data_IF_009718082995
#
_entry.id   IF_009718082995
#
_cell.length_a   1.000
_cell.length_b   1.000
_cell.length_c   1.000
_cell.angle_alpha   90.00
_cell.angle_beta   90.00
_cell.angle_gamma   90.00
#
_symmetry.space_group_name_H-M   'P 1'
#
loop_
_entity.id
_entity.type
_entity.pdbx_description
1 polymer ?
#
# COMPACT_ATOMS: atom_id res chain seq x y z
N UNK A 1 54.09 8.51 -23.44
CA UNK A 1 53.19 8.47 -23.57
C UNK A 1 52.18 7.32 -22.87
N UNK A 2 51.86 7.49 -21.10
CA UNK A 2 51.21 6.80 -20.84
C UNK A 2 50.71 7.63 -19.60
N UNK A 3 49.15 7.18 -19.70
CA UNK A 3 47.88 7.69 -18.90
C UNK A 3 46.91 8.22 -19.52
N UNK A 4 45.90 7.19 -19.93
CA UNK A 4 44.25 7.66 -20.39
C UNK A 4 43.47 6.53 -19.78
N UNK A 5 43.84 5.80 -18.87
CA UNK A 5 43.04 5.15 -17.72
C UNK A 5 42.43 5.32 -16.84
N UNK A 6 41.40 6.61 -16.75
CA UNK A 6 41.49 6.78 -15.42
C UNK A 6 39.91 5.94 -15.03
N UNK A 7 39.90 4.52 -14.18
CA UNK A 7 39.09 3.63 -13.94
C UNK A 7 37.82 4.77 -13.15
N UNK A 8 36.40 4.68 -14.67
CA UNK A 8 35.38 4.74 -13.88
C UNK A 8 34.80 3.99 -12.78
N UNK A 9 35.48 4.91 -12.01
CA UNK A 9 35.10 4.11 -10.99
C UNK A 9 33.41 4.49 -10.51
N UNK A 10 32.86 2.84 -10.82
CA UNK A 10 31.10 3.15 -10.04
C UNK A 10 31.00 3.59 -8.58
N UNK A 11 31.03 4.39 -8.26
CA UNK A 11 30.57 5.34 -7.59
C UNK A 11 29.11 5.69 -7.30
N UNK A 12 28.25 5.05 -6.65
CA UNK A 12 27.06 5.91 -6.27
C UNK A 12 27.13 6.61 -5.03
N UNK A 13 26.84 8.37 -5.80
CA UNK A 13 26.87 9.24 -4.95
C UNK A 13 25.57 8.78 -3.25
N UNK A 14 25.90 8.49 -2.12
CA UNK A 14 24.50 7.78 -1.49
C UNK A 14 24.77 9.16 -0.96
N UNK A 15 25.11 10.35 -1.12
CA UNK A 15 24.40 11.22 -0.12
C UNK A 15 23.49 11.90 -0.82
N UNK A 16 22.97 12.27 -2.26
CA UNK A 16 22.29 12.82 -2.98
C UNK A 16 21.06 11.58 -2.69
N UNK A 17 21.37 10.41 -2.46
CA UNK A 17 19.95 9.13 -2.51
C UNK A 17 19.64 9.83 -0.86
N UNK A 18 20.83 9.68 0.58
CA UNK A 18 20.11 10.10 1.71
C UNK A 18 19.80 11.58 1.79
N UNK A 19 19.59 12.25 0.82
CA UNK A 19 19.17 13.72 1.04
C UNK A 19 17.47 13.72 0.46
N UNK A 20 17.42 13.26 -0.48
CA UNK A 20 15.66 12.75 -1.38
C UNK A 20 15.59 11.83 -0.16
N UNK A 21 15.90 11.22 0.31
CA UNK A 21 15.08 10.22 1.98
C UNK A 21 14.60 11.13 2.58
N UNK A 22 14.90 12.08 2.78
CA UNK A 22 15.05 12.88 3.84
C UNK A 22 14.33 14.17 3.54
N UNK A 23 14.26 14.76 2.22
CA UNK A 23 12.38 15.11 1.78
C UNK A 23 11.51 14.07 2.08
N UNK A 24 11.74 13.24 1.68
CA UNK A 24 10.34 12.35 1.57
C UNK A 24 9.61 12.16 3.28
N UNK A 25 10.60 11.53 3.94
CA UNK A 25 10.31 11.78 5.34
C UNK A 25 10.04 13.15 5.72
N UNK A 26 10.22 14.12 5.51
CA UNK A 26 9.99 15.60 5.61
C UNK A 26 8.50 16.03 5.64
N UNK A 27 8.20 15.08 3.99
CA UNK A 27 6.66 15.06 3.83
C UNK A 27 5.86 14.13 4.48
N UNK A 28 6.31 13.48 4.96
CA UNK A 28 5.44 12.09 5.41
C UNK A 28 5.24 12.68 6.82
N UNK A 29 5.98 13.47 6.99
CA UNK A 29 5.43 14.49 8.84
C UNK A 29 4.25 14.97 8.44
N UNK A 30 3.72 15.13 7.51
CA UNK A 30 2.70 16.31 7.33
C UNK A 30 1.34 15.10 7.92
N UNK A 31 1.63 14.05 7.35
CA UNK A 31 0.56 13.08 7.65
C UNK A 31 0.81 12.89 8.79
N UNK A 32 1.74 12.91 9.43
CA UNK A 32 1.37 12.00 11.20
C UNK A 32 0.28 13.45 12.07
N UNK A 33 0.26 14.50 11.05
CA UNK A 33 -0.55 15.43 11.41
C UNK A 33 -2.77 14.89 11.54
N UNK A 34 -2.79 14.01 11.13
CA UNK A 34 -3.98 13.31 10.92
C UNK A 34 -4.25 12.70 11.93
N UNK A 35 -3.44 11.45 12.39
CA UNK A 35 -3.57 10.86 13.58
C UNK A 35 -3.63 11.99 14.99
N UNK A 36 -2.29 12.81 14.69
CA UNK A 36 -2.55 14.23 16.32
C UNK A 36 -3.39 14.78 16.29
N UNK A 37 -4.35 14.97 14.90
CA UNK A 37 -5.76 15.72 15.03
C UNK A 37 -6.63 14.88 15.57
N UNK A 38 -6.55 13.57 15.77
CA UNK A 38 -7.65 12.38 16.12
C UNK A 38 -7.11 12.38 17.50
N UNK A 39 -6.11 12.15 18.01
CA UNK A 39 -5.36 12.55 19.83
C UNK A 39 -6.25 13.69 20.25
N UNK A 40 -6.17 14.88 19.64
CA UNK A 40 -6.78 16.13 20.04
C UNK A 40 -8.16 15.84 20.50
N UNK A 41 -8.90 15.58 19.31
CA UNK A 41 -10.41 15.35 19.20
C UNK A 41 -10.91 14.10 20.55
N UNK A 42 -10.13 12.89 20.88
CA UNK A 42 -10.11 11.77 21.51
C UNK A 42 -9.91 11.73 22.93
N UNK A 43 -8.57 12.89 22.62
CA UNK A 43 -7.87 13.41 24.14
C UNK A 43 -6.86 11.58 24.24
N UNK A 44 -6.55 10.96 23.47
CA UNK A 44 -6.07 10.00 24.02
C UNK A 44 -4.45 10.06 23.09
N UNK A 45 -3.51 9.71 23.54
CA UNK A 45 -1.82 9.66 22.85
C UNK A 45 -1.43 11.16 22.01
N UNK A 46 -2.29 12.12 22.59
CA UNK A 46 -1.80 13.31 21.97
C UNK A 46 -0.47 13.81 21.76
N UNK A 47 0.84 13.09 23.19
CA UNK A 47 2.01 13.30 23.50
C UNK A 47 3.02 12.24 22.19
N UNK A 48 1.82 10.82 22.21
CA UNK A 48 2.57 10.36 21.33
C UNK A 48 3.01 10.55 20.04
N UNK A 49 1.75 11.80 19.32
CA UNK A 49 1.67 11.47 18.29
C UNK A 49 2.49 12.79 18.01
N UNK A 50 2.48 13.93 19.32
CA UNK A 50 3.09 14.95 19.05
C UNK A 50 4.59 14.55 18.96
N UNK A 51 5.36 13.50 19.61
CA UNK A 51 6.78 13.33 19.54
C UNK A 51 7.35 12.81 18.21
N UNK A 52 6.53 12.02 17.86
CA UNK A 52 6.64 11.31 16.62
C UNK A 52 6.64 12.46 14.91
N UNK A 53 5.64 13.18 15.51
CA UNK A 53 5.43 13.99 14.11
C UNK A 53 7.25 15.27 14.64
N UNK A 54 7.66 15.40 16.13
CA UNK A 54 9.18 16.57 15.70
C UNK A 54 9.80 15.38 15.13
N UNK A 55 10.00 14.42 15.83
CA UNK A 55 11.42 13.34 15.64
C UNK A 55 11.21 13.18 14.00
N UNK A 56 10.06 13.28 13.47
CA UNK A 56 10.25 12.48 11.86
C UNK A 56 10.60 14.28 11.32
N UNK A 57 9.98 14.73 11.63
CA UNK A 57 10.44 16.05 11.05
C UNK A 57 12.27 16.67 11.44
N UNK A 58 12.72 16.08 12.28
CA UNK A 58 14.15 16.60 12.43
C UNK A 58 14.72 15.55 12.25
N UNK A 59 14.34 14.17 11.79
CA UNK A 59 15.15 13.24 11.35
C UNK A 59 15.27 13.84 9.68
N UNK A 60 13.92 14.41 8.93
CA UNK A 60 13.63 14.40 7.59
C UNK A 60 14.88 15.85 7.15
N UNK A 61 15.08 16.67 7.90
CA UNK A 61 15.65 18.06 8.23
C UNK A 61 17.06 17.85 8.32
N UNK A 62 17.27 16.62 9.02
CA UNK A 62 18.95 16.82 9.33
C UNK A 62 18.98 15.62 7.90
N UNK A 63 18.52 14.90 7.24
CA UNK A 63 19.11 13.59 5.91
C UNK A 63 18.62 14.62 4.89
N UNK A 64 17.95 15.45 4.60
CA UNK A 64 17.69 16.44 3.23
C UNK A 64 18.95 16.94 3.32
N UNK A 65 19.75 17.99 4.75
CA UNK A 65 20.99 18.74 5.08
C UNK A 65 22.10 18.14 4.20
N UNK A 66 22.18 16.86 3.91
CA UNK A 66 23.41 15.96 3.55
C UNK A 66 23.98 16.22 2.42
N UNK A 67 22.78 16.92 1.50
CA UNK A 67 23.25 17.49 0.25
C UNK A 67 22.23 18.73 -0.57
N UNK A 68 22.91 19.49 -0.15
CA UNK A 68 21.43 20.67 -0.60
C UNK A 68 21.31 21.08 -2.48
N UNK A 69 22.13 20.25 -2.96
CA UNK A 69 21.67 20.08 -4.65
C UNK A 69 21.68 18.53 -5.61
N UNK A 70 21.03 17.94 -4.55
CA UNK A 70 20.85 16.18 -5.13
C UNK A 70 20.81 16.43 -6.63
N UNK A 71 21.59 15.90 -6.98
CA UNK A 71 21.57 15.42 -8.72
C UNK A 71 21.26 13.88 -8.99
N UNK A 72 19.87 13.50 -9.28
CA UNK A 72 19.35 12.46 -8.99
C UNK A 72 19.79 11.72 -10.48
N UNK A 73 21.21 10.70 -9.94
CA UNK A 73 21.01 9.91 -11.20
C UNK A 73 20.14 8.33 -11.47
N UNK A 74 20.26 7.46 -12.00
CA UNK A 74 19.68 6.17 -11.73
C UNK A 74 20.03 5.14 -10.97
N UNK A 75 21.49 5.58 -10.46
CA UNK A 75 21.87 4.78 -9.53
C UNK A 75 21.46 4.79 -8.00
N UNK A 76 21.82 6.35 -8.05
CA UNK A 76 20.88 6.29 -6.75
C UNK A 76 19.78 6.59 -6.21
N UNK A 77 19.20 6.56 -7.45
CA UNK A 77 17.58 6.40 -7.35
C UNK A 77 17.51 5.15 -6.81
N UNK A 78 17.65 4.37 -7.30
CA UNK A 78 17.39 2.33 -6.68
C UNK A 78 18.22 2.70 -4.98
N UNK A 79 19.27 3.14 -5.27
CA UNK A 79 19.43 3.20 -3.18
C UNK A 79 18.58 3.88 -2.67
N UNK A 80 17.91 5.09 -3.16
CA UNK A 80 17.12 6.26 -2.68
C UNK A 80 15.78 5.49 -2.40
N UNK A 81 15.24 4.61 -3.42
CA UNK A 81 13.83 4.01 -3.57
C UNK A 81 14.33 2.74 -2.21
N UNK A 82 15.35 2.12 -2.23
CA UNK A 82 14.99 1.33 -1.14
C UNK A 82 15.77 1.43 0.30
N UNK A 83 16.38 2.76 0.73
CA UNK A 83 16.81 3.33 2.14
C UNK A 83 15.39 4.25 1.95
N UNK A 84 13.91 4.48 1.23
CA UNK A 84 12.83 5.19 1.74
C UNK A 84 12.18 4.38 2.44
N UNK A 85 11.70 3.08 1.82
CA UNK A 85 11.09 1.93 2.74
C UNK A 85 12.01 1.54 3.64
N UNK A 86 12.71 1.39 4.01
CA UNK A 86 13.62 1.45 4.90
C UNK A 86 13.35 2.32 6.46
N UNK A 87 13.88 3.35 6.10
CA UNK A 87 13.52 4.88 6.89
C UNK A 87 12.35 5.59 7.09
N UNK A 88 11.64 5.19 6.41
CA UNK A 88 9.82 5.45 6.54
C UNK A 88 9.67 4.72 7.59
N UNK A 89 9.73 3.52 7.26
CA UNK A 89 9.13 2.42 8.53
C UNK A 89 9.67 2.77 9.68
N UNK A 90 10.89 2.77 9.70
CA UNK A 90 11.77 3.09 11.37
C UNK A 90 10.93 4.33 11.99
N UNK A 91 10.85 5.19 10.98
CA UNK A 91 10.26 6.72 11.66
C UNK A 91 8.64 6.21 12.09
N UNK A 92 7.95 5.36 11.50
CA UNK A 92 7.04 5.34 11.60
C UNK A 92 6.48 4.19 12.74
N UNK A 93 7.78 3.41 13.33
CA UNK A 93 7.71 2.68 14.39
C UNK A 93 6.98 3.68 15.79
N UNK A 94 7.62 5.15 15.85
CA UNK A 94 7.80 5.66 17.05
C UNK A 94 6.63 5.80 17.43
N UNK A 95 5.32 6.21 16.87
CA UNK A 95 4.46 6.08 17.39
C UNK A 95 4.04 4.84 18.24
N UNK A 96 4.47 3.52 17.30
CA UNK A 96 3.82 2.42 17.81
C UNK A 96 4.94 2.05 19.62
N UNK A 97 5.75 2.33 19.42
CA UNK A 97 6.26 2.24 20.79
C UNK A 97 6.23 3.12 21.61
N UNK A 98 6.07 4.37 21.46
CA UNK A 98 5.77 5.42 22.27
C UNK A 98 3.97 5.13 22.98
N UNK A 99 3.53 4.58 22.38
CA UNK A 99 1.80 3.46 22.87
C UNK A 99 2.14 2.74 23.43
N UNK A 100 3.01 1.68 23.12
CA UNK A 100 3.03 0.30 23.61
C UNK A 100 4.14 0.82 25.00
N UNK A 101 4.42 1.74 25.52
CA UNK A 101 5.35 1.63 26.45
C UNK A 101 4.44 2.20 27.76
N UNK A 102 4.15 1.16 29.14
CA UNK A 102 3.92 1.63 29.94
C UNK A 102 2.72 0.85 30.18
N UNK A 103 1.92 0.38 28.82
CA UNK A 103 0.72 -0.37 28.42
C UNK A 103 0.98 -1.84 28.90
N UNK A 104 -0.05 -2.74 29.00
CA UNK A 104 -0.11 -4.04 28.17
C UNK A 104 0.05 -4.50 27.05
N UNK A 105 0.66 -3.85 25.86
CA UNK A 105 0.24 -3.55 24.37
C UNK A 105 1.62 -4.47 24.14
N UNK A 106 1.58 -5.57 23.34
CA UNK A 106 2.70 -6.26 23.09
C UNK A 106 3.44 -5.01 21.48
N UNK A 107 2.89 -3.77 21.30
CA UNK A 107 3.71 -3.14 21.06
C UNK A 107 5.03 -2.43 21.73
N UNK A 108 4.45 -2.45 22.50
CA UNK A 108 5.83 -2.09 23.81
C UNK A 108 7.00 -2.51 22.98
N UNK A 109 7.31 -3.83 23.00
CA UNK A 109 8.44 -4.83 21.95
C UNK A 109 8.89 -4.09 20.81
N UNK A 110 10.36 -3.39 20.60
CA UNK A 110 10.52 -2.89 19.53
C UNK A 110 10.25 -3.79 17.78
N UNK A 111 10.34 -4.84 18.05
CA UNK A 111 10.62 -5.52 17.33
C UNK A 111 8.89 -5.90 16.73
N UNK A 112 8.14 -5.91 17.46
CA UNK A 112 6.81 -5.68 16.83
C UNK A 112 6.65 -5.09 16.21
N UNK A 113 6.19 -3.77 17.45
CA UNK A 113 6.68 -1.92 16.64
C UNK A 113 6.92 -2.05 15.26
N UNK A 114 8.43 -2.26 15.12
CA UNK A 114 8.76 -2.28 13.71
C UNK A 114 8.12 -2.85 12.68
N UNK A 115 7.81 -4.38 13.23
CA UNK A 115 6.94 -5.46 12.08
C UNK A 115 5.85 -4.92 11.61
N UNK A 116 4.62 -4.63 12.82
CA UNK A 116 3.34 -3.40 12.68
C UNK A 116 4.17 -2.31 11.84
N UNK A 117 4.62 -1.13 12.17
CA UNK A 117 5.10 -0.21 10.94
C UNK A 117 5.70 -0.57 9.80
N UNK A 118 6.36 -1.74 8.86
CA UNK A 118 7.02 -2.54 8.22
C UNK A 118 5.25 -2.79 7.23
N UNK A 119 4.74 -3.30 7.82
CA UNK A 119 3.46 -4.49 7.08
C UNK A 119 2.71 -3.12 7.11
N UNK A 120 2.27 -1.85 7.77
CA UNK A 120 1.36 -0.91 7.47
C UNK A 120 2.51 -0.78 5.84
N UNK A 121 3.61 -0.02 5.95
CA UNK A 121 3.91 0.74 4.79
C UNK A 121 4.06 -0.15 3.30
N UNK A 122 4.59 -1.32 4.08
CA UNK A 122 4.31 -2.14 2.30
C UNK A 122 3.01 -3.03 2.41
N UNK A 123 1.87 -2.42 3.11
CA UNK A 123 0.71 -2.99 2.91
C UNK A 123 0.51 -4.68 2.31
N UNK A 124 0.86 -5.11 3.95
CA UNK A 124 1.24 -6.42 3.53
C UNK A 124 -0.14 -6.75 4.57
N UNK A 125 -0.49 -5.96 5.61
CA UNK A 125 -1.43 -6.40 6.51
C UNK A 125 -1.22 -7.66 7.52
N UNK A 126 -0.28 -8.01 7.82
CA UNK A 126 0.39 -8.93 9.06
C UNK A 126 0.39 -7.71 10.36
N UNK A 127 -0.41 -8.56 11.39
CA UNK A 127 -0.11 -7.69 12.67
C UNK A 127 0.62 -8.99 14.10
N UNK A 128 1.43 -7.83 14.81
CA UNK A 128 1.34 -8.75 15.71
C UNK A 128 1.05 -8.06 17.54
N UNK A 129 -0.20 -6.90 17.17
CA UNK A 129 -0.84 -6.52 18.40
C UNK A 129 -1.97 -8.21 18.79
N UNK A 130 -1.48 -8.13 20.01
CA UNK A 130 -2.26 -9.77 20.44
C UNK A 130 -3.78 -9.60 20.67
N UNK A 131 -3.95 -8.06 21.14
CA UNK A 131 -5.66 -7.68 21.35
C UNK A 131 -5.50 -6.08 20.43
N UNK A 132 -6.94 -6.85 19.67
CA UNK A 132 -6.88 -5.36 19.06
C UNK A 132 -8.28 -4.29 19.39
N UNK A 133 -8.53 -3.63 20.63
CA UNK A 133 -9.83 -2.75 21.20
C UNK A 133 -9.34 -1.34 21.40
N UNK A 134 -10.10 -0.43 21.22
CA UNK A 134 -10.34 0.82 21.97
C UNK A 134 -9.59 0.90 23.30
N UNK A 135 -10.32 0.02 24.27
CA UNK A 135 -9.99 -0.12 25.52
C UNK A 135 -8.06 -0.22 25.75
N UNK A 136 -7.48 -0.65 24.83
CA UNK A 136 -6.22 -0.52 25.01
C UNK A 136 -5.44 0.50 23.97
N UNK A 137 -5.96 0.01 22.89
CA UNK A 137 -5.44 1.47 21.93
C UNK A 137 -6.18 2.30 21.82
N UNK A 138 -5.24 3.36 21.38
CA UNK A 138 -6.17 4.99 20.75
C UNK A 138 -6.45 4.76 19.75
N UNK A 139 -7.82 5.62 19.30
CA UNK A 139 -8.61 5.89 18.19
C UNK A 139 -7.06 6.56 17.04
N UNK A 140 -6.22 7.16 17.60
CA UNK A 140 -5.45 7.70 16.81
C UNK A 140 -4.15 7.09 16.56
N UNK A 141 -3.75 6.12 16.76
CA UNK A 141 -3.04 4.57 17.05
C UNK A 141 -3.37 3.14 15.90
N UNK A 142 -4.64 3.40 16.10
CA UNK A 142 -5.32 2.32 14.93
C UNK A 142 -5.57 3.22 13.82
N UNK A 143 -5.91 4.61 14.03
CA UNK A 143 -5.83 5.53 12.23
C UNK A 143 -4.46 5.53 11.81
N UNK A 144 -3.54 5.32 12.42
CA UNK A 144 -2.00 5.80 12.22
C UNK A 144 -1.90 4.42 11.20
N UNK A 145 -2.22 2.80 11.72
CA UNK A 145 -2.01 1.57 11.26
C UNK A 145 -2.60 1.84 9.69
N UNK A 146 -3.81 2.48 9.75
CA UNK A 146 -4.88 1.97 8.65
C UNK A 146 -4.12 3.16 7.38
N UNK A 147 -3.48 4.75 8.08
CA UNK A 147 -3.17 5.42 7.13
C UNK A 147 -1.64 4.78 6.56
N UNK A 148 -1.16 4.35 7.56
CA UNK A 148 0.57 3.72 6.66
C UNK A 148 0.11 3.23 5.44
N UNK A 149 -1.00 2.25 5.80
CA UNK A 149 -1.60 1.57 4.09
C UNK A 149 -1.61 1.65 3.54
N UNK A 150 -2.56 2.75 3.43
CA UNK A 150 -2.96 3.71 2.44
C UNK A 150 -2.21 4.94 1.69
N UNK A 151 -0.23 5.20 2.89
CA UNK A 151 0.68 6.09 2.20
C UNK A 151 1.36 4.79 1.72
N UNK A 152 1.48 3.83 2.02
CA UNK A 152 2.33 2.10 0.89
C UNK A 152 1.88 2.30 0.02
N UNK A 153 0.59 1.94 -0.29
CA UNK A 153 0.14 1.49 -1.48
C UNK A 153 0.35 2.04 -3.04
N UNK A 154 -0.12 3.24 -2.37
CA UNK A 154 0.15 4.40 -3.58
C UNK A 154 0.82 5.97 -3.27
N UNK A 155 0.66 6.36 -2.27
CA UNK A 155 1.21 7.56 -1.64
C UNK A 155 3.19 7.69 -1.30
N UNK A 156 3.75 6.93 -1.01
CA UNK A 156 5.49 6.91 -0.95
C UNK A 156 5.82 6.50 -2.29
N UNK A 157 5.32 5.95 -3.30
CA UNK A 157 5.15 5.83 -4.97
C UNK A 157 5.37 6.98 -5.16
N UNK A 158 4.24 8.24 -5.52
CA UNK A 158 3.64 9.24 -5.90
C UNK A 158 4.72 10.13 -5.48
N UNK A 159 5.01 10.13 -4.08
CA UNK A 159 6.06 11.20 -3.76
C UNK A 159 6.94 11.32 -3.84
N UNK A 160 7.78 9.93 -4.35
CA UNK A 160 8.49 9.44 -5.17
C UNK A 160 8.66 9.93 -6.69
N UNK A 161 7.55 9.55 -6.97
CA UNK A 161 7.78 10.19 -8.41
C UNK A 161 7.14 11.17 -8.73
N UNK A 162 7.04 12.31 -7.56
CA UNK A 162 6.76 13.61 -8.22
C UNK A 162 8.09 14.37 -7.73
N UNK A 163 9.06 13.69 -6.72
CA UNK A 163 10.28 14.30 -6.89
C UNK A 163 11.66 13.70 -7.63
N UNK A 164 11.63 12.38 -8.17
CA UNK A 164 11.89 11.52 -9.80
C UNK A 164 12.09 12.08 -10.84
N UNK A 165 10.14 12.88 -10.74
CA UNK A 165 9.80 13.46 -12.20
C UNK A 165 10.43 14.87 -12.34
N UNK A 166 11.00 15.81 -11.52
CA UNK A 166 11.74 16.91 -11.59
C UNK A 166 13.25 16.35 -12.02
N UNK A 167 14.22 15.12 -12.07
CA UNK A 167 15.37 15.09 -12.06
C UNK A 167 14.87 13.97 -13.64
N UNK A 168 15.81 14.21 -14.68
CA UNK A 168 15.48 13.93 -15.93
C UNK A 168 16.02 12.53 -16.92
N UNK A 169 17.05 12.33 -15.64
CA UNK A 169 17.49 10.72 -16.10
C UNK A 169 17.10 9.75 -15.60
N UNK A 170 16.25 10.09 -14.13
CA UNK A 170 15.61 9.10 -13.22
C UNK A 170 13.72 8.25 -14.27
N UNK A 171 13.84 9.18 -15.40
CA UNK A 171 12.76 9.52 -16.09
C UNK A 171 12.56 7.82 -16.86
N UNK A 172 13.62 7.18 -17.23
CA UNK A 172 13.22 5.86 -18.52
C UNK A 172 13.26 4.88 -17.51
N UNK A 173 13.97 5.08 -16.22
CA UNK A 173 13.73 3.93 -14.96
C UNK A 173 12.52 3.84 -15.05
N UNK A 174 11.73 4.85 -14.43
CA UNK A 174 10.39 5.28 -13.86
C UNK A 174 9.34 4.85 -15.00
N UNK A 175 9.89 4.52 -16.09
CA UNK A 175 8.98 3.67 -17.38
C UNK A 175 9.12 2.65 -17.15
N UNK A 176 9.78 1.65 -16.74
CA UNK A 176 10.39 0.54 -16.49
C UNK A 176 9.63 0.00 -14.87
N UNK A 177 10.02 0.95 -14.01
CA UNK A 177 9.38 0.93 -12.76
C UNK A 177 7.76 0.76 -12.31
N UNK A 178 7.35 1.56 -13.18
CA UNK A 178 5.86 1.50 -13.35
C UNK A 178 4.94 0.03 -13.76
N UNK A 179 5.68 -0.24 -14.76
CA UNK A 179 5.50 -1.60 -15.51
C UNK A 179 5.86 -2.43 -14.66
N UNK A 180 6.73 -2.26 -13.61
CA UNK A 180 7.31 -3.47 -12.89
C UNK A 180 5.71 -3.41 -11.39
N UNK A 181 5.88 -2.54 -10.69
CA UNK A 181 4.61 -1.93 -9.51
C UNK A 181 3.21 -2.51 -10.38
N UNK A 182 3.00 -2.16 -11.58
CA UNK A 182 1.58 -2.99 -12.53
C UNK A 182 1.47 -3.93 -12.39
N UNK A 183 2.34 -5.03 -12.70
CA UNK A 183 1.75 -6.47 -13.03
C UNK A 183 2.71 -7.82 -12.92
N UNK A 184 3.55 -6.75 -13.94
CA UNK A 184 4.61 -7.98 -14.14
C UNK A 184 5.89 -8.01 -13.53
N UNK A 185 5.98 -7.53 -12.51
CA UNK A 185 7.68 -7.25 -11.98
C UNK A 185 7.82 -8.41 -11.23
N UNK A 186 7.24 -9.09 -10.75
CA UNK A 186 7.81 -10.64 -10.18
C UNK A 186 8.19 -11.27 -11.05
N UNK A 187 7.55 -11.86 -12.24
CA UNK A 187 7.54 -12.57 -12.89
C UNK A 187 8.49 -12.55 -13.98
N UNK A 188 8.97 -10.95 -14.40
CA UNK A 188 9.73 -10.48 -15.39
C UNK A 188 11.28 -10.53 -14.93
N UNK A 189 11.15 -9.82 -13.59
CA UNK A 189 12.20 -10.31 -12.55
C UNK A 189 12.87 -11.85 -12.97
N UNK A 190 11.77 -12.87 -12.34
CA UNK A 190 12.59 -14.26 -12.75
C UNK A 190 12.66 -14.83 -13.86
N UNK A 191 12.18 -13.75 -15.08
CA UNK A 191 12.60 -14.31 -15.83
C UNK A 191 13.19 -13.64 -17.26
N UNK A 192 13.40 -12.41 -16.43
CA UNK A 192 14.41 -11.64 -16.97
C UNK A 192 16.07 -11.75 -16.11
N UNK A 193 15.94 -12.06 -15.40
CA UNK A 193 17.26 -12.28 -14.57
C UNK A 193 17.50 -13.54 -14.34
N UNK A 194 16.77 -14.90 -14.47
CA UNK A 194 17.34 -16.18 -15.13
C UNK A 194 18.29 -15.80 -16.32
N UNK A 195 17.76 -15.29 -17.19
CA UNK A 195 18.59 -15.36 -18.24
C UNK A 195 19.69 -14.78 -18.31
N UNK A 196 19.88 -13.48 -17.73
CA UNK A 196 21.11 -12.90 -17.09
C UNK A 196 22.45 -13.53 -16.44
N UNK A 197 21.52 -14.52 -15.48
CA UNK A 197 22.43 -15.59 -15.18
C UNK A 197 23.46 -16.93 -16.14
N UNK A 198 23.23 -16.28 -17.13
CA UNK A 198 22.95 -17.05 -18.50
C UNK A 198 24.16 -16.29 -19.44
N UNK A 199 25.39 -15.49 -19.29
CA UNK A 199 26.27 -14.56 -20.42
C UNK A 199 25.85 -14.17 -21.45
N UNK A 200 26.16 -12.65 -21.75
CA UNK A 200 26.33 -12.27 -23.03
C UNK A 200 25.51 -11.64 -24.26
N UNK A 201 25.78 -10.73 -24.39
CA UNK A 201 24.58 -10.14 -25.43
C UNK A 201 24.98 -7.50 -25.69
N UNK A 202 25.08 -7.59 -24.59
CA UNK A 202 24.80 -6.33 -24.28
C UNK A 202 26.25 -5.24 -25.42
N UNK A 203 27.01 -5.71 -25.65
CA UNK A 203 27.90 -4.77 -26.68
C UNK A 203 27.73 -4.92 -28.44
N UNK A 204 26.65 -4.89 -29.16
CA UNK A 204 25.73 -4.68 -30.27
C UNK A 204 25.11 -3.77 -30.13
N UNK A 205 24.40 -3.18 -29.60
CA UNK A 205 23.34 -2.31 -29.44
C UNK A 205 23.81 -0.50 -30.11
N UNK A 206 25.01 -0.22 -29.61
CA UNK A 206 25.60 1.11 -29.85
C UNK A 206 26.04 1.76 -31.31
N UNK A 207 26.09 0.87 -32.26
CA UNK A 207 26.62 1.01 -33.48
C UNK A 207 25.58 1.35 -34.45
N UNK A 208 24.07 1.52 -33.81
CA UNK A 208 22.86 1.74 -35.40
C UNK A 208 21.91 2.80 -35.17
N UNK A 209 22.32 3.78 -33.92
CA UNK A 209 21.23 4.95 -34.31
C UNK A 209 21.70 6.36 -34.37
N UNK A 210 21.33 6.97 -35.56
CA UNK A 210 21.90 8.37 -35.69
C UNK A 210 20.36 9.42 -35.75
N UNK A 211 20.40 10.14 -34.62
CA UNK A 211 19.36 11.53 -35.39
C UNK A 211 18.85 12.37 -33.67
N UNK A 212 18.64 13.73 -33.71
CA UNK A 212 18.72 14.54 -32.74
C UNK A 212 17.42 15.01 -31.90
N UNK A 213 17.29 15.21 -30.78
CA UNK A 213 16.13 16.11 -30.17
C UNK A 213 15.82 14.83 -29.27
N UNK A 214 16.17 15.32 -27.83
CA UNK A 214 15.03 14.71 -26.72
C UNK A 214 14.24 15.78 -26.49
N UNK A 215 13.06 15.87 -27.11
CA UNK A 215 11.95 16.53 -26.54
C UNK A 215 11.80 16.57 -24.97
N UNK A 216 11.63 17.32 -23.96
CA UNK A 216 11.41 16.80 -22.83
C UNK A 216 10.05 16.29 -22.62
N UNK A 217 9.74 15.11 -22.24
CA UNK A 217 9.29 14.38 -22.12
C UNK A 217 8.65 14.37 -20.60
N UNK A 218 9.17 15.25 -19.96
CA UNK A 218 8.62 15.76 -18.42
C UNK A 218 6.98 16.13 -17.74
N UNK A 219 6.30 16.49 -18.81
CA UNK A 219 4.99 17.33 -18.33
C UNK A 219 3.72 16.26 -18.30
N UNK A 220 4.29 14.97 -19.02
CA UNK A 220 3.34 14.07 -19.20
C UNK A 220 3.03 13.07 -18.41
N UNK A 221 3.93 12.73 -17.47
CA UNK A 221 4.10 11.68 -16.37
C UNK A 221 3.41 12.16 -15.39
N UNK A 222 3.80 13.64 -14.68
CA UNK A 222 3.23 14.36 -13.38
C UNK A 222 1.70 14.25 -13.97
N UNK A 223 1.43 14.56 -14.61
CA UNK A 223 0.23 14.26 -15.25
C UNK A 223 -0.77 12.65 -15.19
N UNK A 224 0.24 12.24 -15.64
CA UNK A 224 -0.30 10.67 -15.37
C UNK A 224 -0.15 9.91 -13.67
N UNK A 225 0.76 10.14 -12.89
CA UNK A 225 0.79 10.25 -11.72
C UNK A 225 -0.14 10.54 -11.20
N UNK A 226 -0.49 12.07 -11.60
CA UNK A 226 -1.89 12.72 -10.66
C UNK A 226 -3.23 11.98 -11.05
N UNK A 227 -3.37 11.79 -12.32
CA UNK A 227 -4.68 10.98 -12.80
C UNK A 227 -4.91 10.03 -11.75
N UNK A 228 -3.82 8.79 -11.83
CA UNK A 228 -3.66 7.45 -11.44
C UNK A 228 -4.22 8.11 -9.56
N UNK A 229 -3.23 8.84 -8.85
CA UNK A 229 -4.03 9.02 -7.23
C UNK A 229 -5.00 10.43 -7.62
N UNK A 230 -5.97 10.46 -8.35
CA UNK A 230 -7.09 11.18 -8.17
C UNK A 230 -8.14 10.31 -8.45
N UNK A 231 -7.58 8.94 -9.14
CA UNK A 231 -8.84 7.71 -9.38
C UNK A 231 -8.94 7.36 -7.40
N UNK A 232 -7.19 6.92 -7.39
CA UNK A 232 -7.33 5.89 -6.07
C UNK A 232 -7.92 6.62 -5.01
N UNK A 233 -7.90 7.91 -4.64
CA UNK A 233 -8.43 8.86 -3.98
C UNK A 233 -9.93 8.62 -4.12
N UNK A 234 -10.36 9.01 -5.11
CA UNK A 234 -11.82 9.07 -5.69
C UNK A 234 -12.45 7.94 -5.51
N UNK A 235 -11.71 6.68 -5.34
CA UNK A 235 -12.60 5.33 -5.06
C UNK A 235 -12.77 5.26 -3.31
N UNK A 236 -11.55 5.83 -2.69
CA UNK A 236 -11.44 5.99 -1.40
C UNK A 236 -12.24 6.19 -0.75
N UNK A 237 -12.83 7.76 -1.00
CA UNK A 237 -13.79 9.05 -0.83
C UNK A 237 -15.00 8.21 -0.99
N UNK A 238 -15.20 7.64 -2.13
CA UNK A 238 -16.22 7.01 -3.04
C UNK A 238 -16.97 6.19 -1.47
N UNK A 239 -15.52 4.96 -1.24
CA UNK A 239 -15.89 3.72 -0.10
C UNK A 239 -16.22 4.57 1.31
N UNK A 240 -15.51 5.28 1.20
CA UNK A 240 -15.95 6.30 2.76
C UNK A 240 -17.03 6.58 2.80
N UNK A 241 -17.91 7.79 2.11
CA UNK A 241 -19.47 7.62 2.12
C UNK A 241 -20.40 6.85 1.69
N UNK A 242 -20.20 5.61 1.30
CA UNK A 242 -20.75 4.34 1.18
C UNK A 242 -21.11 3.82 2.35
N UNK A 243 -19.86 3.30 2.78
CA UNK A 243 -20.01 2.65 4.52
C UNK A 243 -20.43 3.68 5.49
N UNK A 244 -20.07 4.78 4.97
CA UNK A 244 -21.18 5.86 6.18
C UNK A 244 -22.49 6.06 5.94
N UNK A 245 -23.13 6.05 4.81
CA UNK A 245 -24.31 5.87 4.02
C UNK A 245 -24.96 4.50 4.59
N UNK A 246 -24.32 3.36 4.54
CA UNK A 246 -24.80 2.33 5.44
C UNK A 246 -25.43 2.64 6.57
N UNK A 247 -24.11 3.25 7.20
CA UNK A 247 -24.58 3.73 8.79
C UNK A 247 -25.96 4.12 9.28
N UNK A 248 -25.98 5.16 8.06
CA UNK A 248 -27.09 6.21 8.39
C UNK A 248 -27.78 5.53 7.55
N UNK A 249 -28.33 4.54 7.20
CA UNK A 249 -29.32 4.21 6.90
C UNK A 249 -30.16 2.93 7.67
N UNK A 250 -29.34 2.46 8.29
CA UNK A 250 -29.65 1.86 9.87
C UNK A 250 -29.13 0.44 9.38
N UNK A 251 -28.79 -0.25 8.16
CA UNK A 251 -28.23 -1.18 7.89
C UNK A 251 -26.89 -1.91 8.33
N UNK A 252 -25.88 -0.61 8.96
CA UNK A 252 -24.78 -1.41 9.51
C UNK A 252 -24.43 -0.30 11.34
N UNK A 253 -24.86 -0.30 12.15
CA UNK A 253 -25.25 0.67 13.12
C UNK A 253 -23.53 0.28 13.42
N UNK A 254 -23.03 -0.67 13.83
CA UNK A 254 -21.64 -0.40 14.21
C UNK A 254 -20.42 0.53 13.45
N UNK A 255 -20.49 0.76 12.02
CA UNK A 255 -20.33 1.06 10.58
C UNK A 255 -20.04 2.84 11.34
N UNK A 256 -19.93 3.49 12.16
CA UNK A 256 -19.63 4.17 12.96
C UNK A 256 -18.22 5.17 12.11
N UNK A 257 -18.48 6.52 11.83
CA UNK A 257 -17.54 7.60 11.10
C UNK A 257 -16.22 6.96 11.35
N UNK A 258 -15.86 6.87 12.62
CA UNK A 258 -14.54 6.03 12.37
C UNK A 258 -14.21 5.42 11.47
N UNK A 259 -14.85 4.26 11.69
CA UNK A 259 -14.86 2.56 11.12
C UNK A 259 -14.99 3.08 9.53
N UNK A 260 -16.33 3.79 8.76
CA UNK A 260 -15.92 4.22 7.43
C UNK A 260 -14.85 4.70 7.26
N UNK A 261 -14.34 5.77 7.82
CA UNK A 261 -12.74 6.28 7.54
C UNK A 261 -11.45 4.92 7.10
N UNK A 262 -11.54 4.70 8.51
CA UNK A 262 -10.64 3.22 8.68
C UNK A 262 -10.42 2.67 7.68
N UNK A 263 -11.44 1.71 7.21
CA UNK A 263 -11.67 0.44 5.83
C UNK A 263 -11.04 1.18 4.58
N UNK A 264 -11.86 1.74 3.83
CA UNK A 264 -11.34 2.20 2.76
C UNK A 264 -9.78 2.12 2.98
N UNK A 265 -9.24 3.53 3.97
CA UNK A 265 -7.54 3.63 3.75
C UNK A 265 -7.27 2.01 3.98
N UNK A 266 -7.46 1.14 4.33
CA UNK A 266 -6.85 -0.51 3.89
C UNK A 266 -7.02 -1.13 2.81
N UNK A 267 -8.46 -0.73 2.26
CA UNK A 267 -9.13 -1.69 0.97
C UNK A 267 -8.58 -1.39 -0.05
N UNK A 268 -8.67 -0.24 -0.28
CA UNK A 268 -7.97 0.77 -1.73
C UNK A 268 -6.77 0.39 -2.14
N UNK A 269 -5.25 0.36 -0.52
CA UNK A 269 -4.13 -0.05 -1.12
C UNK A 269 -3.84 -1.63 -0.95
N UNK A 270 -5.22 -2.68 -0.99
CA UNK A 270 -4.81 -3.88 -0.51
C UNK A 270 -3.93 -4.60 0.58
N UNK A 271 -4.53 -3.58 1.71
CA UNK A 271 -3.59 -3.93 2.65
C UNK A 271 -4.03 -4.66 3.87
N UNK A 272 -5.45 -4.36 4.37
CA UNK A 272 -6.44 -5.07 4.71
C UNK A 272 -6.09 -4.84 6.45
N UNK A 273 -5.75 -4.13 7.33
CA UNK A 273 -5.58 -3.50 8.73
C UNK A 273 -7.31 -3.56 8.88
N UNK A 274 -7.43 -3.28 10.17
CA UNK A 274 -9.10 -3.10 10.67
C UNK A 274 -8.79 -2.63 11.87
N UNK A 275 -9.47 -1.47 12.51
CA UNK A 275 -9.81 -1.31 13.99
C UNK A 275 -10.46 -2.70 14.53
N UNK A 276 -11.26 -3.51 14.44
CA UNK A 276 -11.59 -4.38 14.87
C UNK A 276 -10.56 -5.56 14.52
N UNK A 277 -10.85 -6.44 16.06
CA UNK A 277 -10.01 -7.52 16.06
C UNK A 277 -10.37 -8.88 14.67
N UNK A 278 -11.88 -8.44 14.49
CA UNK A 278 -12.18 -9.60 13.38
C UNK A 278 -12.30 -9.04 12.30
N UNK A 279 -11.93 -7.80 11.90
CA UNK A 279 -11.59 -7.25 11.02
C UNK A 279 -13.02 -7.27 10.40
N UNK A 280 -13.23 -6.77 9.07
CA UNK A 280 -14.51 -7.00 8.41
C UNK A 280 -15.90 -7.55 8.61
N UNK A 281 -15.52 -9.06 9.34
CA UNK A 281 -16.26 -9.79 10.20
C UNK A 281 -17.09 -9.50 10.94
N UNK A 282 -16.48 -8.31 12.04
CA UNK A 282 -16.97 -7.66 12.80
C UNK A 282 -18.42 -6.71 12.37
N UNK A 283 -18.75 -6.57 11.31
CA UNK A 283 -19.38 -5.56 10.54
C UNK A 283 -21.02 -6.52 9.80
N UNK A 284 -22.22 -5.73 9.41
CA UNK A 284 -23.24 -6.61 9.14
C UNK A 284 -22.59 -7.38 7.14
N UNK A 285 -23.42 -8.18 7.27
CA UNK A 285 -23.43 -8.22 5.82
C UNK A 285 -23.49 -7.46 4.57
N UNK A 286 -24.13 -6.35 5.06
CA UNK A 286 -24.14 -5.25 4.12
C UNK A 286 -22.65 -4.59 3.87
N UNK A 287 -21.97 -4.34 5.22
CA UNK A 287 -21.03 -3.77 4.88
C UNK A 287 -19.75 -5.41 4.03
N UNK A 288 -19.79 -5.94 4.38
CA UNK A 288 -18.65 -7.16 3.55
C UNK A 288 -19.59 -6.83 2.12
N UNK A 289 -20.36 -7.40 1.60
CA UNK A 289 -20.70 -7.39 0.46
C UNK A 289 -20.43 -5.62 -0.28
N UNK A 290 -20.69 -4.45 -0.04
CA UNK A 290 -20.05 -3.02 -0.23
C UNK A 290 -18.44 -3.27 -0.30
N UNK A 291 -18.13 -4.12 0.78
CA UNK A 291 -16.22 -4.21 0.40
C UNK A 291 -16.02 -4.92 -0.84
N UNK A 292 -16.70 -6.23 -1.26
CA UNK A 292 -16.08 -7.17 -1.83
C UNK A 292 -15.26 -6.68 -3.73
N UNK A 293 -16.80 -5.34 -3.76
CA UNK A 293 -16.05 -5.34 -5.22
C UNK A 293 -14.87 -4.03 -5.36
N UNK A 294 -14.68 -3.05 -4.08
CA UNK A 294 -13.55 -2.28 -4.11
C UNK A 294 -12.39 -3.20 -3.61
N UNK A 295 -12.81 -4.30 -3.10
CA UNK A 295 -11.35 -5.11 -3.43
C UNK A 295 -10.72 -5.88 -4.82
N UNK A 296 -12.15 -5.63 -5.07
CA UNK A 296 -11.71 -6.56 -6.79
C UNK A 296 -11.25 -5.26 -7.26
N UNK A 297 -11.68 -4.48 -7.43
CA UNK A 297 -11.59 -2.90 -8.03
C UNK A 297 -9.93 -2.80 -7.52
N UNK A 298 -9.49 -2.66 -6.13
CA UNK A 298 -8.32 -2.38 -5.75
C UNK A 298 -6.70 -3.26 -6.65
N UNK A 299 -7.28 -4.50 -7.03
CA UNK A 299 -6.57 -5.13 -6.92
C UNK A 299 -6.35 -5.27 -8.74
N UNK A 300 -7.04 -4.31 -9.34
CA UNK A 300 -6.77 -3.97 -10.54
C UNK A 300 -6.04 -3.16 -11.48
N UNK A 301 -5.94 -2.48 -12.33
CA UNK A 301 -4.91 -1.83 -13.17
C UNK A 301 -5.87 -0.26 -12.99
N UNK A 302 -5.55 1.09 -12.38
CA UNK A 302 -6.33 1.98 -11.94
C UNK A 302 -6.02 2.84 -13.75
N UNK A 303 -5.50 2.81 -14.25
CA UNK A 303 -5.29 3.04 -15.49
C UNK A 303 -6.70 2.84 -16.53
N UNK A 304 -7.34 2.00 -16.24
CA UNK A 304 -8.39 1.35 -16.86
C UNK A 304 -9.43 1.94 -16.22
N UNK A 305 -10.07 2.19 -14.59
CA UNK A 305 -10.69 3.24 -14.49
C UNK A 305 -10.96 4.61 -14.85
N UNK A 306 -9.44 5.15 -15.29
CA UNK A 306 -9.69 6.35 -16.08
C UNK A 306 -9.86 6.48 -17.02
N UNK A 307 -9.46 5.38 -18.14
CA UNK A 307 -10.42 5.01 -19.38
C UNK A 307 -12.05 5.38 -18.96
N UNK A 308 -12.59 4.64 -18.13
CA UNK A 308 -14.01 4.45 -17.65
C UNK A 308 -14.57 5.91 -17.18
N UNK A 309 -13.76 6.86 -16.45
CA UNK A 309 -14.17 8.33 -16.40
C UNK A 309 -13.97 8.73 -17.20
N UNK A 310 -12.96 8.54 -18.44
CA UNK A 310 -13.13 9.82 -19.71
C UNK A 310 -13.87 9.42 -20.24
N UNK A 311 -14.76 8.22 -20.72
CA UNK A 311 -15.90 8.09 -21.32
C UNK A 311 -16.00 7.13 -22.57
N UNK A 312 -14.39 6.07 -22.10
CA UNK A 312 -14.46 4.84 -22.83
C UNK A 312 -14.59 3.59 -21.93
N UNK A 313 -15.50 3.62 -21.62
CA UNK A 313 -15.65 1.85 -20.44
C UNK A 313 -15.12 0.41 -21.62
N UNK A 314 -15.48 0.52 -22.63
CA UNK A 314 -15.23 -0.74 -23.76
C UNK A 314 -13.30 -1.13 -23.35
N UNK A 315 -12.39 -0.09 -23.06
CA UNK A 315 -11.33 -0.45 -22.80
C UNK A 315 -11.24 -1.21 -21.27
N UNK A 316 -12.23 -1.17 -20.68
CA UNK A 316 -12.07 -2.11 -19.50
C UNK A 316 -12.76 -3.70 -19.61
N UNK A 317 -13.51 -3.25 -20.45
CA UNK A 317 -14.12 -5.39 -20.73
C UNK A 317 -13.43 -5.35 -21.49
N UNK A 318 -12.39 -4.86 -22.57
CA UNK A 318 -12.01 -5.55 -23.61
C UNK A 318 -10.23 -5.74 -23.54
N UNK A 319 -10.06 -5.59 -22.14
CA UNK A 319 -9.01 -5.60 -21.57
C UNK A 319 -8.88 -7.00 -20.79
N UNK A 320 -7.92 -7.93 -21.43
CA UNK A 320 -7.56 -9.70 -21.25
C UNK A 320 -6.86 -9.62 -19.84
N UNK A 321 -6.82 -8.65 -19.04
CA UNK A 321 -5.97 -8.93 -17.81
C UNK A 321 -6.85 -8.83 -17.31
N UNK A 322 -7.80 -7.45 -16.86
CA UNK A 322 -8.81 -7.40 -15.94
C UNK A 322 -10.36 -8.18 -16.42
N UNK A 323 -10.17 -9.18 -17.37
CA UNK A 323 -11.47 -10.11 -17.91
C UNK A 323 -10.73 -11.68 -17.43
N UNK A 324 -9.81 -12.12 -17.02
CA UNK A 324 -8.67 -13.22 -16.93
C UNK A 324 -9.21 -13.13 -14.77
N UNK A 325 -8.60 -11.73 -14.67
CA UNK A 325 -8.74 -11.50 -13.14
C UNK A 325 -9.94 -11.37 -12.73
N UNK A 326 -11.47 -11.09 -13.41
CA UNK A 326 -12.26 -11.37 -12.64
C UNK A 326 -12.97 -12.48 -12.84
N UNK A 327 -12.43 -13.02 -14.20
CA UNK A 327 -13.33 -14.69 -14.08
C UNK A 327 -12.61 -15.52 -12.87
N UNK A 328 -11.25 -15.44 -12.79
CA UNK A 328 -10.38 -16.26 -12.11
C UNK A 328 -11.45 -16.39 -10.79
N UNK A 329 -11.65 -14.94 -9.87
CA UNK A 329 -12.20 -14.53 -8.66
C UNK A 329 -13.24 -15.08 -8.62
N UNK A 330 -14.59 -14.96 -9.95
CA UNK A 330 -15.57 -15.87 -9.84
C UNK A 330 -15.99 -17.08 -9.91
N UNK A 331 -14.61 -17.69 -10.50
CA UNK A 331 -14.43 -19.45 -10.90
C UNK A 331 -14.31 -19.73 -9.38
N UNK A 332 -12.95 -19.15 -8.50
CA UNK A 332 -12.85 -19.46 -7.11
C UNK A 332 -13.67 -19.06 -6.32
N UNK A 333 -14.52 -18.04 -6.52
CA UNK A 333 -15.31 -17.65 -5.42
C UNK A 333 -16.73 -19.04 -5.24
N UNK A 334 -16.96 -19.23 -6.54
CA UNK A 334 -17.94 -20.50 -7.19
C UNK A 334 -17.45 -21.71 -6.34
N UNK A 335 -16.09 -21.92 -6.43
CA UNK A 335 -15.32 -23.40 -5.82
C UNK A 335 -15.65 -23.47 -4.58
N UNK A 336 -15.19 -22.32 -3.86
CA UNK A 336 -15.01 -22.21 -2.56
C UNK A 336 -16.47 -22.30 -1.95
N UNK A 337 -17.30 -21.19 -2.54
CA UNK A 337 -18.47 -21.50 -2.09
C UNK A 337 -19.32 -22.23 -1.94
N UNK A 338 -18.90 -23.44 -3.05
CA UNK A 338 -19.49 -24.90 -3.16
C UNK A 338 -19.01 -25.73 -2.01
N UNK A 339 -18.00 -25.63 -1.78
CA UNK A 339 -17.33 -26.23 -0.79
C UNK A 339 -17.73 -25.69 0.90
N UNK A 340 -17.45 -24.54 0.91
CA UNK A 340 -18.55 -23.44 2.28
C UNK A 340 -19.86 -25.02 2.66
N UNK A 341 -21.00 -24.57 1.53
CA UNK A 341 -21.84 -25.18 1.41
C UNK A 341 -22.54 -26.48 2.02
N UNK A 342 -21.25 -26.99 1.12
CA UNK A 342 -21.73 -28.67 1.42
C UNK A 342 -20.83 -28.64 2.96
N UNK A 343 -20.39 -28.31 3.31
CA UNK A 343 -19.67 -28.66 5.00
C UNK A 343 -18.18 -28.99 4.80
N UNK A 344 -17.78 -29.34 3.13
CA UNK A 344 -16.00 -30.19 3.28
C UNK A 344 -15.14 -29.61 3.91
N UNK A 345 -14.54 -29.90 4.82
CA UNK A 345 -13.19 -29.57 5.21
C UNK A 345 -13.41 -28.51 6.16
N UNK A 346 -14.71 -28.26 6.98
CA UNK A 346 -15.28 -27.74 8.44
C UNK A 346 -15.02 -28.59 9.25
N UNK A 347 -14.10 -28.94 10.21
CA UNK A 347 -14.46 -29.91 11.48
C UNK A 347 -15.14 -29.05 12.88
N UNK A 348 -15.54 -27.84 12.40
CA UNK A 348 -15.47 -27.28 13.61
C UNK A 348 -16.01 -25.74 13.31
N UNK A 349 -17.37 -25.36 13.68
CA UNK A 349 -17.97 -24.05 12.81
C UNK A 349 -18.22 -23.54 14.62
N UNK A 350 -17.28 -22.52 14.82
CA UNK A 350 -17.18 -21.15 15.95
C UNK A 350 -18.83 -20.93 16.02
N UNK A 351 -19.62 -20.77 17.44
CA UNK A 351 -20.81 -20.23 17.67
C UNK A 351 -20.43 -18.78 17.18
N UNK A 352 -19.52 -18.20 17.02
CA UNK A 352 -19.56 -17.07 16.84
C UNK A 352 -19.40 -16.30 15.48
N UNK A 353 -19.79 -17.43 14.27
CA UNK A 353 -19.89 -17.07 12.98
C UNK A 353 -21.52 -17.69 11.90
N UNK A 354 -22.22 -16.90 11.89
CA UNK A 354 -23.37 -16.73 11.20
C UNK A 354 -23.17 -18.42 10.58
N UNK A 355 -24.53 -19.41 10.53
CA UNK A 355 -24.29 -21.08 9.65
C UNK A 355 -24.11 -20.96 8.47
N UNK A 356 -22.77 -21.35 8.30
CA UNK A 356 -22.43 -21.35 6.71
C UNK A 356 -22.72 -22.59 5.52
N UNK A 357 -22.73 -23.84 6.70
CA UNK A 357 -23.36 -25.01 5.83
C UNK A 357 -24.76 -24.89 5.38
N UNK A 358 -24.94 -25.19 4.47
CA UNK A 358 -26.64 -24.84 3.60
C UNK A 358 -27.25 -24.02 3.58
N UNK A 359 -26.29 -22.81 3.80
CA UNK A 359 -26.94 -21.11 3.39
C UNK A 359 -26.05 -20.54 2.45
N UNK A 360 -26.16 -20.52 1.58
CA UNK A 360 -26.07 -19.92 -0.07
C UNK A 360 -25.37 -18.60 0.22
N UNK A 361 -26.45 -18.06 1.04
CA UNK A 361 -25.80 -16.36 1.29
C UNK A 361 -24.35 -16.35 1.88
N UNK A 362 -24.95 -16.68 2.59
CA UNK A 362 -23.55 -17.05 3.68
C UNK A 362 -22.00 -17.58 2.88
N UNK A 363 -22.39 -18.91 2.68
CA UNK A 363 -21.35 -19.64 1.59
C UNK A 363 -20.49 -18.97 0.64
N UNK A 364 -21.29 -17.75 -0.13
CA UNK A 364 -21.19 -16.86 -1.25
C UNK A 364 -20.58 -15.86 -0.96
N UNK A 365 -20.82 -15.29 0.42
CA UNK A 365 -20.68 -13.90 0.44
C UNK A 365 -18.77 -14.62 1.18
N UNK A 366 -18.38 -14.88 2.14
CA UNK A 366 -17.39 -16.01 2.71
C UNK A 366 -16.56 -16.11 1.73
N UNK A 367 -16.86 -16.58 0.67
CA UNK A 367 -15.84 -17.29 -0.04
C UNK A 367 -15.72 -15.90 -1.22
N UNK A 368 -16.53 -15.03 -1.74
CA UNK A 368 -15.97 -13.54 -2.57
C UNK A 368 -15.03 -12.72 -1.59
N UNK A 369 -15.52 -12.59 -0.51
CA UNK A 369 -14.63 -12.19 0.35
C UNK A 369 -13.20 -12.72 0.65
N UNK A 370 -13.14 -13.91 0.51
CA UNK A 370 -12.08 -14.73 1.04
C UNK A 370 -10.84 -14.75 -0.21
N UNK A 371 -11.68 -14.76 -1.48
CA UNK A 371 -11.04 -15.02 -2.83
C UNK A 371 -10.88 -13.16 -2.98
N UNK A 372 -11.34 -12.37 -2.79
CA UNK A 372 -10.97 -11.34 -2.98
C UNK A 372 -9.81 -10.46 -2.25
N UNK A 373 -9.42 -11.06 -1.14
CA UNK A 373 -8.61 -10.76 -0.11
C UNK A 373 -7.60 -11.71 -0.16
N UNK A 374 -7.97 -12.91 -1.49
CA UNK A 374 -6.22 -13.19 -1.81
C UNK A 374 -5.14 -12.63 -2.34
N UNK A 375 -5.18 -11.28 -2.68
CA UNK A 375 -4.20 -10.14 -2.96
C UNK A 375 -3.89 -9.86 -1.36
N UNK A 376 -4.44 -9.67 -0.91
CA UNK A 376 -4.89 -8.98 0.76
C UNK A 376 -3.89 -9.86 1.84
N UNK A 377 -3.29 -10.70 1.32
CA UNK A 377 -2.89 -11.98 2.21
C UNK A 377 -1.78 -11.73 3.61
N UNK A 378 -2.31 -11.38 4.47
CA UNK A 378 -1.95 -11.61 6.16
C UNK A 378 -2.84 -11.88 7.06
N UNK A 379 -3.66 -11.92 7.05
CA UNK A 379 -4.95 -11.23 7.81
C UNK A 379 -5.94 -12.49 7.65
N UNK A 380 -6.08 -13.56 7.78
CA UNK A 380 -7.20 -14.67 8.08
C UNK A 380 -6.53 -15.43 9.66
N UNK A 381 -7.74 -15.26 10.46
CA UNK A 381 -7.19 -15.85 11.40
C UNK A 381 -6.91 -17.08 11.58
N UNK A 382 -6.09 -17.45 11.21
CA UNK A 382 -5.05 -18.80 11.58
C UNK A 382 -4.78 -19.40 12.86
N UNK A 383 -5.18 -19.06 13.68
CA UNK A 383 -4.59 -19.07 15.19
C UNK A 383 -5.80 -19.67 16.31
N UNK A 384 -6.74 -19.97 15.66
CA UNK A 384 -7.68 -20.80 16.31
C UNK A 384 -8.72 -21.69 15.07
N UNK A 385 -7.50 -22.52 14.04
CA UNK A 385 -8.29 -24.12 13.79
C UNK A 385 -7.63 -25.13 14.43
#
# INVERSE_FOLDING_TARGET
>A
MASKWSSSRLRVDWRTSISLVGTIVKYLSTTLLIPLAVALFYGRDVLTFAVAFVVTVVVGLALERVEPNPDLGPREGFLMVALTWLVVALVGTVPYLLSGMGTGSTLAHPVNALFESMSGFTTTGATMMGEISFAQHSHALLLWRQLTQWLGGMGIVVLAVAILAQHSHALLLWRQLTQWLGGMGIVVLAVAILPKLSVGGAQLMDAEAPGPGIEKLTPRIAKTARVLWLVYLGFTVLQMVLLYGLHLAGFAPNMGLYNAVAHPLTTMPTGGFSPEARSIEAFSAAVQWLIIPFMAAAGTNFALFWHVLSGNPEKLTDDIEFRSYIGIIGVLTALVAGLLFTGTGIDTVTDAVAPIIGEAEDSIRHAAFNIASCPLWLNSPVDDM
#
